data_IF_933692095614
#
_entry.id   IF_933692095614
#
_cell.length_a   1.000
_cell.length_b   1.000
_cell.length_c   1.000
_cell.angle_alpha   90.00
_cell.angle_beta   90.00
_cell.angle_gamma   90.00
#
_symmetry.space_group_name_H-M   'P 1'
#
loop_
_entity.id
_entity.type
_entity.pdbx_description
1 polymer ?
#
# COMPACT_ATOMS: atom_id res chain seq x y z
N UNK A 1 17.92 -4.91 9.01
CA UNK A 1 17.56 -3.76 8.12
C UNK A 1 16.40 -3.99 7.99
N UNK A 2 15.75 -2.55 8.35
CA UNK A 2 14.63 -1.71 7.89
C UNK A 2 13.92 -1.81 6.65
N UNK A 3 12.84 -1.58 6.71
CA UNK A 3 12.61 -1.50 5.44
C UNK A 3 12.64 -0.36 4.44
N UNK A 4 13.19 1.08 5.39
CA UNK A 4 13.26 1.60 4.04
C UNK A 4 14.74 1.63 3.53
N UNK A 5 15.42 0.95 4.87
CA UNK A 5 17.07 0.67 4.14
C UNK A 5 17.27 -0.61 2.88
N UNK A 6 15.95 -1.35 2.97
CA UNK A 6 16.29 -2.42 1.99
C UNK A 6 15.58 -2.02 0.81
N UNK A 7 14.31 -1.39 0.85
CA UNK A 7 13.67 -0.98 -0.43
C UNK A 7 13.74 0.42 -1.11
N UNK A 8 13.76 1.51 -0.12
CA UNK A 8 14.08 2.87 -0.46
C UNK A 8 15.25 3.54 -0.01
N UNK A 9 16.11 3.28 -0.10
CA UNK A 9 17.62 3.61 0.20
C UNK A 9 18.06 5.32 -0.94
N UNK A 10 17.82 6.11 -0.23
CA UNK A 10 17.98 7.48 -0.67
C UNK A 10 16.97 8.10 -1.87
N UNK A 11 15.56 7.36 -1.17
CA UNK A 11 14.53 8.01 -1.72
C UNK A 11 14.33 9.03 -1.13
N UNK A 12 13.57 10.30 -1.87
CA UNK A 12 12.78 11.41 -1.83
C UNK A 12 11.62 11.43 -0.92
N UNK A 13 11.28 12.02 0.36
CA UNK A 13 10.47 12.21 0.91
C UNK A 13 9.46 13.47 0.11
N UNK A 14 8.34 12.73 -0.37
CA UNK A 14 7.17 13.76 -1.09
C UNK A 14 6.38 14.38 -0.61
N UNK A 15 6.08 14.11 0.65
CA UNK A 15 5.24 14.93 1.78
C UNK A 15 5.77 14.36 3.10
N UNK A 16 5.61 15.49 4.07
CA UNK A 16 6.04 15.72 5.08
C UNK A 16 5.23 14.40 6.56
N UNK A 17 6.61 13.81 7.09
CA UNK A 17 6.23 12.48 7.78
C UNK A 17 4.58 13.06 8.66
N UNK A 18 3.76 11.52 8.94
CA UNK A 18 2.87 11.35 9.30
C UNK A 18 2.86 11.12 11.24
N UNK A 19 2.37 11.89 11.36
CA UNK A 19 1.90 11.47 13.10
C UNK A 19 0.39 10.21 13.30
N UNK A 20 0.87 9.79 14.71
CA UNK A 20 -0.04 8.94 15.17
C UNK A 20 -1.65 9.46 15.26
N UNK A 21 -1.67 10.87 15.55
CA UNK A 21 -2.74 11.34 15.44
C UNK A 21 -3.63 11.14 14.00
N UNK A 22 -2.80 11.66 12.89
CA UNK A 22 -3.25 11.29 11.54
C UNK A 22 -3.73 10.05 11.04
N UNK A 23 -2.89 9.08 11.46
CA UNK A 23 -3.08 7.97 11.21
C UNK A 23 -4.39 7.63 11.61
N UNK A 24 -4.19 7.49 13.07
CA UNK A 24 -5.51 7.04 14.04
C UNK A 24 -6.82 7.48 13.48
N UNK A 25 -6.44 9.36 13.01
CA UNK A 25 -8.10 9.75 11.92
C UNK A 25 -8.41 9.10 10.99
N UNK A 26 -7.18 8.58 10.39
CA UNK A 26 -7.28 7.80 8.92
C UNK A 26 -8.14 6.32 9.37
N UNK A 27 -7.55 6.24 10.19
CA UNK A 27 -8.60 4.60 10.67
C UNK A 27 -9.75 4.95 11.12
N UNK A 28 -9.93 5.99 11.67
CA UNK A 28 -11.63 6.48 11.92
C UNK A 28 -12.17 6.41 10.64
N UNK A 29 -11.87 7.55 9.48
CA UNK A 29 -12.59 7.91 8.63
C UNK A 29 -12.92 6.41 7.63
N UNK A 30 -11.87 5.48 7.50
CA UNK A 30 -11.62 4.06 6.91
C UNK A 30 -12.57 2.92 7.53
N UNK A 31 -13.01 3.26 8.45
CA UNK A 31 -14.22 2.55 9.36
C UNK A 31 -12.68 0.82 9.50
N UNK A 32 -11.47 0.90 9.71
CA UNK A 32 -10.94 -0.15 9.43
C UNK A 32 -9.62 -0.13 10.21
N UNK A 33 -8.78 -0.81 10.88
CA UNK A 33 -7.57 -0.43 11.06
C UNK A 33 -6.57 -0.48 10.23
N UNK A 34 -4.91 -0.43 10.32
CA UNK A 34 -3.88 -0.47 9.32
C UNK A 34 -2.96 -1.44 9.85
N UNK A 35 -2.19 -1.97 9.33
CA UNK A 35 -1.46 -2.71 10.09
C UNK A 35 -0.11 -2.00 10.54
N UNK A 36 0.38 -2.75 11.93
CA UNK A 36 1.26 -1.52 12.62
C UNK A 36 2.37 -1.94 11.83
N UNK A 37 3.16 -2.40 10.88
CA UNK A 37 4.17 -2.64 9.91
C UNK A 37 4.14 -1.02 8.49
N UNK A 38 2.53 -1.14 8.31
CA UNK A 38 2.43 -0.63 7.35
C UNK A 38 2.49 1.41 7.99
N UNK A 39 1.65 1.37 9.04
CA UNK A 39 1.59 2.32 10.09
C UNK A 39 3.09 2.93 9.96
N UNK A 40 4.02 1.71 10.26
CA UNK A 40 5.44 2.28 10.75
C UNK A 40 6.46 3.17 9.96
N UNK A 41 5.75 2.07 8.58
CA UNK A 41 6.07 2.67 7.49
C UNK A 41 5.93 4.23 7.10
N UNK A 42 5.02 4.08 7.19
CA UNK A 42 4.17 5.72 6.75
C UNK A 42 4.87 6.69 7.57
N UNK A 43 5.25 6.36 8.84
CA UNK A 43 5.68 7.81 9.94
C UNK A 43 7.03 8.10 8.92
N UNK A 44 7.50 7.14 8.34
CA UNK A 44 9.40 7.10 8.11
C UNK A 44 9.20 7.83 6.53
N UNK A 45 8.53 7.17 5.75
CA UNK A 45 8.07 7.30 4.23
C UNK A 45 6.82 7.75 3.99
N UNK A 46 6.20 8.94 4.02
CA UNK A 46 4.60 9.15 3.88
C UNK A 46 4.63 9.83 2.24
N UNK A 47 4.40 8.39 1.34
CA UNK A 47 4.39 8.40 0.06
C UNK A 47 5.89 8.12 -0.48
N UNK A 48 5.60 7.67 -1.92
CA UNK A 48 6.73 7.66 -3.06
C UNK A 48 6.52 7.33 -4.23
N UNK A 49 7.30 7.73 -4.97
CA UNK A 49 7.31 7.26 -6.57
C UNK A 49 8.61 6.82 -7.04
N UNK A 50 8.77 5.98 -7.75
CA UNK A 50 9.95 5.53 -8.10
C UNK A 50 9.73 4.03 -8.40
N UNK A 51 11.04 3.40 -8.44
CA UNK A 51 11.22 1.88 -8.53
C UNK A 51 12.02 1.29 -7.02
N UNK A 52 11.23 0.10 -6.81
CA UNK A 52 11.68 -1.17 -6.03
C UNK A 52 12.19 -2.26 -7.11
N UNK A 53 13.25 -2.39 -7.25
CA UNK A 53 14.09 -3.62 -7.68
C UNK A 53 13.30 -3.36 -9.39
N UNK A 54 12.78 -4.12 -10.02
CA UNK A 54 12.59 -4.16 -11.36
C UNK A 54 10.94 -3.77 -11.64
N UNK A 55 9.80 -3.58 -10.29
CA UNK A 55 8.59 -2.66 -10.23
C UNK A 55 8.64 -1.33 -10.00
N UNK A 56 7.72 -0.66 -11.21
CA UNK A 56 7.40 0.73 -11.05
C UNK A 56 6.20 0.64 -9.72
N UNK A 57 6.42 1.78 -8.56
CA UNK A 57 5.65 1.53 -7.72
C UNK A 57 5.38 3.47 -7.42
N UNK A 58 4.34 3.47 -6.97
CA UNK A 58 3.50 4.52 -6.45
C UNK A 58 2.96 4.86 -5.19
N UNK A 59 3.58 5.18 -4.34
CA UNK A 59 2.78 4.68 -2.90
C UNK A 59 1.47 5.75 -2.52
N UNK A 60 0.82 5.63 -1.81
CA UNK A 60 -0.12 7.16 -1.59
C UNK A 60 0.04 7.71 0.17
N UNK A 61 0.38 8.69 -0.15
CA UNK A 61 0.52 9.33 1.23
C UNK A 61 -0.57 9.03 1.93
N UNK A 62 -0.60 9.54 3.32
CA UNK A 62 -1.77 9.02 4.28
C UNK A 62 -3.01 10.27 3.64
N UNK A 63 -2.08 11.49 2.84
CA UNK A 63 -3.68 12.33 2.43
C UNK A 63 -4.13 11.74 0.95
N UNK A 64 -4.04 10.63 0.50
CA UNK A 64 -4.41 9.95 -0.56
C UNK A 64 -5.17 9.18 -0.64
N UNK A 65 -4.61 8.04 0.84
CA UNK A 65 -5.36 6.61 1.11
C UNK A 65 -6.58 6.66 0.93
N UNK A 66 -7.44 7.75 1.49
CA UNK A 66 -8.94 7.08 1.60
C UNK A 66 -9.15 7.38 0.16
N UNK A 67 -9.14 9.09 -0.44
CA UNK A 67 -9.21 9.22 -1.89
C UNK A 67 -9.37 7.96 -2.81
N UNK A 68 -8.01 7.35 -2.71
CA UNK A 68 -8.39 6.48 -3.82
C UNK A 68 -8.81 5.05 -3.04
N UNK A 69 -8.91 4.80 -2.13
CA UNK A 69 -9.67 3.57 -1.71
C UNK A 69 -11.04 4.00 -1.99
N UNK A 70 -12.16 5.56 -2.09
CA UNK A 70 -13.22 5.39 -2.44
C UNK A 70 -13.27 5.48 -3.85
N UNK A 71 -12.53 6.12 -4.50
CA UNK A 71 -12.15 5.95 -5.80
C UNK A 71 -12.27 4.25 -6.70
N UNK A 72 -11.55 3.82 -6.21
CA UNK A 72 -10.94 2.32 -6.52
C UNK A 72 -11.66 0.94 -6.23
N UNK A 73 -11.55 1.45 -4.81
CA UNK A 73 -12.57 -0.05 -3.96
C UNK A 73 -13.77 0.13 -3.39
N UNK A 74 -14.91 0.91 -3.78
CA UNK A 74 -16.06 1.58 -3.47
C UNK A 74 -16.91 0.18 -4.10
N UNK A 75 -16.72 0.12 -5.02
CA UNK A 75 -17.54 -0.90 -5.83
C UNK A 75 -16.78 -2.71 -6.55
N UNK A 76 -15.76 -2.65 -6.44
CA UNK A 76 -15.07 -3.73 -6.32
C UNK A 76 -14.24 -3.84 -5.35
N UNK A 77 -13.45 -4.74 -4.72
CA UNK A 77 -12.52 -4.93 -3.46
C UNK A 77 -12.98 -3.78 -2.39
N UNK A 78 -14.35 -4.29 -1.99
CA UNK A 78 -14.48 -3.38 -0.57
C UNK A 78 -14.20 -3.88 0.08
N UNK A 79 -13.22 -5.25 0.43
CA UNK A 79 -13.07 -5.74 1.82
C UNK A 79 -11.79 -4.98 1.71
N UNK A 80 -10.84 -4.30 0.72
CA UNK A 80 -9.65 -3.89 0.84
C UNK A 80 -9.54 -2.25 0.38
N UNK A 81 -7.43 -2.13 1.57
CA UNK A 81 -7.98 -0.68 1.21
C UNK A 81 -6.60 -0.20 -0.06
N UNK A 82 -6.69 1.00 -1.08
CA UNK A 82 -5.94 0.98 -2.33
C UNK A 82 -4.53 2.33 -1.23
N UNK A 83 -3.13 1.23 -1.09
CA UNK A 83 -2.16 2.07 -0.76
C UNK A 83 -1.10 2.38 -1.98
N UNK A 84 -1.26 2.06 -3.23
CA UNK A 84 -0.67 2.63 -4.32
C UNK A 84 -1.00 2.30 -5.43
N UNK A 85 -0.15 1.70 -6.52
CA UNK A 85 -0.22 1.63 -7.90
C UNK A 85 0.70 1.40 -8.47
N UNK A 86 0.99 0.59 -9.68
CA UNK A 86 2.14 0.53 -10.19
C UNK A 86 1.86 1.51 -11.95
N UNK A 87 1.20 2.13 -11.84
CA UNK A 87 1.14 3.06 -12.56
C UNK A 87 0.61 2.75 -14.27
N UNK A 88 0.05 1.10 -14.21
CA UNK A 88 0.04 0.65 -15.26
C UNK A 88 -1.30 -0.23 -15.36
N UNK A 89 -2.23 0.20 -14.13
CA UNK A 89 -3.25 -0.35 -14.10
C UNK A 89 -3.67 -1.56 -12.95
N UNK A 90 -2.74 -1.44 -12.06
CA UNK A 90 -2.63 -2.59 -11.12
C UNK A 90 -2.68 -1.60 -9.87
N UNK A 91 -3.86 -2.40 -8.94
CA UNK A 91 -3.52 -1.46 -7.30
C UNK A 91 -3.15 -2.13 -6.19
N UNK A 92 -2.10 -1.39 -5.63
CA UNK A 92 -1.52 -2.33 -4.60
C UNK A 92 -2.66 -1.89 -3.08
N UNK A 93 -2.79 -2.96 -2.71
CA UNK A 93 -4.20 -3.13 -1.67
C UNK A 93 -3.73 -3.76 0.01
N UNK A 94 -4.34 -3.32 0.88
CA UNK A 94 -4.49 -3.91 2.17
C UNK A 94 -5.26 -4.33 2.56
N UNK A 95 -5.53 -5.80 3.01
CA UNK A 95 -6.86 -6.25 3.61
C UNK A 95 -7.71 -5.39 4.74
N UNK A 96 -8.67 -5.37 4.63
CA UNK A 96 -9.64 -4.20 6.02
C UNK A 96 -9.86 -5.02 6.86
N UNK A 97 -9.59 -4.69 8.17
CA UNK A 97 -9.77 -5.83 9.47
C UNK A 97 -8.73 -5.75 10.47
N UNK A 98 -8.83 -6.10 11.96
CA UNK A 98 -8.06 -5.64 13.12
C UNK A 98 -6.80 -6.61 12.82
N UNK A 99 -6.35 -7.63 12.57
CA UNK A 99 -5.07 -8.94 12.19
C UNK A 99 -5.69 -9.35 11.18
N UNK A 100 -4.24 -10.14 10.84
CA UNK A 100 -4.23 -11.12 9.69
C UNK A 100 -4.18 -10.11 8.42
N UNK A 101 -3.99 -9.24 8.47
CA UNK A 101 -4.18 -8.77 7.11
C UNK A 101 -3.03 -8.52 6.19
N UNK A 102 -3.39 -8.79 4.86
CA UNK A 102 -2.37 -9.59 3.98
C UNK A 102 -2.71 -8.02 2.48
N UNK A 103 -1.40 -8.42 2.09
CA UNK A 103 -1.04 -7.31 0.74
C UNK A 103 -1.24 -7.70 -0.16
N UNK A 104 -1.76 -7.35 -1.28
CA UNK A 104 -1.75 -7.44 -2.68
C UNK A 104 -1.65 -6.64 -3.69
N UNK A 105 -2.48 -7.14 -5.23
CA UNK A 105 -2.48 -6.77 -6.05
C UNK A 105 -3.91 -6.79 -6.80
N UNK A 106 -4.33 -5.79 -7.03
CA UNK A 106 -5.85 -6.03 -7.93
C UNK A 106 -6.22 -5.22 -9.14
N UNK A 107 -6.25 -5.63 -10.25
CA UNK A 107 -6.37 -4.66 -11.61
C UNK A 107 -7.24 -3.23 -10.66
N UNK A 108 -7.15 -2.59 -11.52
CA UNK A 108 -8.10 -0.96 -11.19
C UNK A 108 -9.47 -1.28 -12.02
N UNK A 109 -9.43 -2.06 -13.21
CA UNK A 109 -10.66 -2.45 -13.83
C UNK A 109 -10.82 -4.05 -13.73
N UNK A 110 -11.49 -4.39 -12.87
CA UNK A 110 -11.60 -5.88 -12.83
C UNK A 110 -12.41 -5.97 -11.72
N UNK A 111 -12.62 -7.42 -11.32
CA UNK A 111 -13.40 -7.71 -9.90
C UNK A 111 -12.74 -8.52 -9.02
N UNK A 112 -13.59 -8.56 -7.85
CA UNK A 112 -12.62 -9.03 -6.62
C UNK A 112 -12.20 -10.50 -6.74
N UNK A 113 -12.12 -11.53 -7.91
CA UNK A 113 -11.75 -12.54 -8.44
C UNK A 113 -10.27 -12.65 -8.74
N UNK A 114 -10.07 -10.86 -8.93
CA UNK A 114 -9.06 -10.59 -10.04
C UNK A 114 -7.47 -10.54 -8.96
N UNK A 115 -8.07 -10.44 -7.23
CA UNK A 115 -6.84 -9.92 -6.69
C UNK A 115 -6.09 -11.24 -6.35
N UNK A 116 -4.75 -10.53 -6.18
CA UNK A 116 -3.47 -11.84 -5.73
C UNK A 116 -2.91 -11.26 -4.82
N UNK A 117 -2.95 -11.74 -3.77
CA UNK A 117 -2.06 -12.05 -2.52
C UNK A 117 -0.45 -12.07 -2.86
N UNK A 118 0.15 -11.08 -1.96
CA UNK A 118 1.85 -11.00 -2.21
C UNK A 118 2.78 -11.00 -1.04
N UNK A 119 2.13 -10.90 -0.30
CA UNK A 119 2.12 -11.11 1.26
C UNK A 119 1.25 -10.40 2.60
N UNK A 120 1.94 -11.70 3.88
CA UNK A 120 1.27 -11.62 4.91
C UNK A 120 2.19 -10.23 5.89
N UNK A 121 3.26 -10.10 5.22
CA UNK A 121 3.66 -8.79 6.07
C UNK A 121 3.91 -7.41 4.69
N UNK A 122 4.28 -6.46 5.00
CA UNK A 122 4.64 -5.15 4.56
C UNK A 122 5.57 -5.66 3.71
N UNK A 123 7.22 -6.45 4.21
CA UNK A 123 8.09 -6.69 3.48
C UNK A 123 8.28 -7.84 3.20
N UNK A 124 7.06 -8.49 3.08
CA UNK A 124 7.20 -9.50 1.75
C UNK A 124 6.51 -8.73 0.73
N UNK A 125 5.64 -7.88 0.68
CA UNK A 125 4.76 -7.49 -0.30
C UNK A 125 6.03 -6.88 -0.94
N UNK A 126 7.09 -6.18 -0.36
CA UNK A 126 8.00 -4.95 -1.20
C UNK A 126 8.44 -6.02 -1.52
N UNK A 127 8.92 -7.25 -1.00
CA UNK A 127 10.01 -8.34 -2.01
C UNK A 127 9.44 -8.79 -2.60
N UNK A 128 8.56 -9.40 -2.76
CA UNK A 128 7.41 -9.58 -4.25
C UNK A 128 7.71 -8.59 -5.25
N UNK A 129 7.92 -7.18 -4.85
CA UNK A 129 7.36 -5.88 -6.05
C UNK A 129 8.77 -5.79 -6.57
N UNK A 130 9.70 -6.00 -5.95
CA UNK A 130 11.45 -5.94 -5.94
C UNK A 130 11.61 -7.16 -6.90
N UNK A 131 11.58 -8.32 -6.82
CA UNK A 131 11.73 -9.51 -7.50
C UNK A 131 10.76 -9.23 -9.27
N UNK A 132 9.53 -8.99 -8.87
CA UNK A 132 8.97 -8.36 -10.00
C UNK A 132 8.49 -10.19 -10.48
N UNK A 133 8.27 -10.92 -9.62
CA UNK A 133 8.05 -12.39 -10.37
C UNK A 133 6.45 -12.27 -10.09
N UNK A 134 5.88 -11.54 -10.00
CA UNK A 134 4.36 -11.57 -9.88
C UNK A 134 3.61 -11.31 -10.93
N UNK A 135 4.66 -10.53 -12.07
CA UNK A 135 3.92 -9.88 -13.23
C UNK A 135 3.92 -11.37 -14.29
N UNK A 136 4.41 -12.36 -14.27
CA UNK A 136 4.80 -13.22 -15.09
C UNK A 136 3.87 -14.85 -15.09
#
# INVERSE_FOLDING_TARGET
MDIIEKYFRGARKLSAPTTDKELSDLEKRLGTKLPDDYKSFLKKLNGFEGKIGKSYVRLNSVNEIEKYTHDYCSEYYTDQICIGTDGGGELFVVDRGDSDQRFGIAPAVGDENDYVELGDTLDKFFSQLKDGTFLE
#
